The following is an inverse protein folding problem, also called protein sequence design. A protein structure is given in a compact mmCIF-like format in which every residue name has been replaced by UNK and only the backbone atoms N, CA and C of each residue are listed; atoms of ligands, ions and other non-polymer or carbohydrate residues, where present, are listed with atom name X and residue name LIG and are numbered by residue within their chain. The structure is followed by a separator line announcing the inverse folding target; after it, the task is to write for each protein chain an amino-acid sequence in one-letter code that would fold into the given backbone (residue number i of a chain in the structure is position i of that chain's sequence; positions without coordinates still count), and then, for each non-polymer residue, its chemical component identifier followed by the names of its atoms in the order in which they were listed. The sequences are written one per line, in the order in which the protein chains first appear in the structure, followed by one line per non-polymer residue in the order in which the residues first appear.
data_IF_934688260903
#
_entry.id   IF_934688260903
#
_cell.length_a   1.000
_cell.length_b   1.000
_cell.length_c   1.000
_cell.angle_alpha   90.00
_cell.angle_beta   90.00
_cell.angle_gamma   90.00
#
_symmetry.space_group_name_H-M   'P 1'
#
loop_
_entity.id
_entity.type
_entity.pdbx_description
1 polymer ?
#
# COMPACT_ATOMS: atom_id res chain seq x y z
N UNK A 1 -46.70 -22.34 -66.01
CA UNK A 1 -46.93 -21.55 -64.46
C UNK A 1 -46.91 -23.00 -64.04
N UNK A 2 -45.83 -23.32 -63.04
CA UNK A 2 -45.62 -23.74 -62.19
C UNK A 2 -44.40 -23.11 -60.72
N UNK A 3 -44.77 -22.95 -60.18
CA UNK A 3 -43.20 -22.23 -59.02
C UNK A 3 -43.48 -23.20 -57.64
N UNK A 4 -42.18 -23.74 -57.71
CA UNK A 4 -41.79 -24.27 -56.45
C UNK A 4 -41.17 -23.21 -55.54
N UNK A 5 -42.14 -23.69 -54.14
CA UNK A 5 -41.92 -22.74 -52.71
C UNK A 5 -40.97 -23.26 -52.20
N UNK A 6 -39.93 -22.45 -52.21
CA UNK A 6 -38.59 -22.87 -51.71
C UNK A 6 -38.61 -22.53 -49.99
N UNK A 7 -39.01 -23.37 -49.20
CA UNK A 7 -38.69 -23.23 -47.44
C UNK A 7 -37.33 -23.08 -46.85
N UNK A 8 -37.14 -21.55 -46.47
CA UNK A 8 -35.66 -21.10 -46.08
C UNK A 8 -36.24 -20.20 -44.83
N UNK A 9 -36.87 -21.21 -43.87
CA UNK A 9 -37.15 -20.55 -42.30
C UNK A 9 -36.23 -21.45 -41.56
N UNK A 10 -35.50 -20.94 -41.44
CA UNK A 10 -34.82 -22.32 -40.02
C UNK A 10 -33.45 -21.36 -39.64
N UNK A 11 -32.71 -20.44 -40.08
CA UNK A 11 -31.23 -19.99 -39.61
C UNK A 11 -30.63 -18.43 -39.23
N UNK A 12 -32.03 -17.60 -38.95
CA UNK A 12 -31.62 -16.19 -38.66
C UNK A 12 -31.96 -16.17 -37.26
N UNK A 13 -33.13 -16.81 -36.60
CA UNK A 13 -33.09 -17.14 -35.41
C UNK A 13 -32.25 -17.06 -34.19
N UNK A 14 -31.10 -17.84 -34.66
CA UNK A 14 -29.93 -18.14 -33.42
C UNK A 14 -28.84 -16.95 -33.37
N UNK A 15 -28.90 -16.23 -34.27
CA UNK A 15 -27.69 -15.39 -34.57
C UNK A 15 -27.60 -13.83 -33.90
N UNK A 16 -28.88 -13.67 -33.05
CA UNK A 16 -29.31 -12.23 -32.41
C UNK A 16 -28.90 -12.69 -30.95
N UNK A 17 -28.27 -13.85 -30.35
CA UNK A 17 -28.32 -13.90 -29.08
C UNK A 17 -26.70 -14.20 -28.82
N UNK A 18 -25.68 -13.84 -29.56
CA UNK A 18 -24.37 -14.28 -29.32
C UNK A 18 -23.44 -12.82 -29.10
N UNK A 19 -24.15 -12.01 -28.87
CA UNK A 19 -23.76 -10.37 -29.33
C UNK A 19 -23.49 -9.74 -27.76
N UNK A 20 -23.76 -10.03 -26.72
CA UNK A 20 -23.80 -9.74 -25.29
C UNK A 20 -22.44 -10.29 -24.52
N UNK A 21 -21.61 -11.42 -25.33
CA UNK A 21 -20.95 -12.19 -24.71
C UNK A 21 -19.26 -10.94 -24.84
N UNK A 22 -18.98 -10.39 -26.23
CA UNK A 22 -17.64 -9.62 -26.39
C UNK A 22 -17.48 -8.10 -25.71
N UNK A 23 -18.97 -8.05 -24.55
CA UNK A 23 -18.01 -6.84 -23.76
C UNK A 23 -18.12 -7.55 -22.32
N UNK A 24 -17.97 -9.27 -21.71
CA UNK A 24 -17.40 -9.37 -20.98
C UNK A 24 -15.54 -9.03 -21.03
N UNK A 25 -14.82 -8.37 -21.32
CA UNK A 25 -13.40 -7.94 -21.44
C UNK A 25 -13.10 -7.77 -19.81
N UNK A 26 -12.98 -8.68 -18.99
CA UNK A 26 -12.96 -8.53 -17.72
C UNK A 26 -12.25 -6.90 -17.03
N UNK A 27 -12.85 -6.85 -16.14
CA UNK A 27 -12.85 -5.49 -15.21
C UNK A 27 -11.37 -5.08 -15.61
N UNK A 28 -11.52 -3.67 -15.93
CA UNK A 28 -10.33 -3.33 -16.63
C UNK A 28 -9.67 -2.25 -15.14
N UNK A 29 -8.59 -3.85 -15.00
CA UNK A 29 -7.53 -3.96 -13.36
C UNK A 29 -6.25 -3.73 -14.59
N UNK A 30 -5.67 -2.81 -14.24
CA UNK A 30 -4.37 -2.25 -14.60
C UNK A 30 -3.36 -2.52 -12.91
N UNK A 31 -2.40 -3.55 -13.39
CA UNK A 31 -1.20 -3.91 -12.64
C UNK A 31 -0.15 -2.41 -11.99
N UNK A 32 -0.34 -2.42 -10.71
CA UNK A 32 0.13 -1.18 -9.92
C UNK A 32 1.79 -1.00 -10.85
N UNK A 33 2.48 -2.23 -10.82
CA UNK A 33 3.97 -2.36 -11.52
C UNK A 33 4.52 -3.05 -12.56
N UNK A 34 2.93 -2.72 -13.21
CA UNK A 34 3.30 -3.54 -14.52
C UNK A 34 3.83 -2.18 -15.62
N UNK A 35 4.59 -2.99 -16.55
CA UNK A 35 5.40 -2.19 -17.90
C UNK A 35 3.89 -0.80 -17.81
N UNK A 36 4.35 0.52 -17.69
CA UNK A 36 3.58 1.41 -18.42
C UNK A 36 4.12 1.88 -19.90
N UNK A 37 3.15 2.22 -20.84
CA UNK A 37 3.90 2.90 -21.48
C UNK A 37 3.70 4.29 -22.22
N UNK A 38 4.65 5.19 -21.19
CA UNK A 38 4.60 6.52 -21.59
C UNK A 38 4.74 6.84 -23.06
N UNK A 39 3.70 7.82 -22.92
CA UNK A 39 4.10 8.45 -24.81
C UNK A 39 5.37 9.07 -25.33
N UNK A 40 6.25 8.72 -24.14
CA UNK A 40 7.76 8.87 -24.79
C UNK A 40 8.87 7.55 -25.17
N UNK A 41 8.19 6.51 -25.18
CA UNK A 41 8.54 5.17 -25.16
C UNK A 41 9.34 4.70 -23.85
N UNK A 42 10.15 5.22 -23.48
CA UNK A 42 10.79 4.66 -21.54
C UNK A 42 9.94 4.61 -20.79
N UNK A 43 10.43 3.20 -20.65
CA UNK A 43 9.56 2.67 -19.36
C UNK A 43 10.25 2.45 -18.20
N UNK A 44 10.45 3.71 -17.27
CA UNK A 44 10.67 3.70 -16.22
C UNK A 44 9.68 3.06 -15.40
N UNK A 45 10.06 1.83 -15.09
CA UNK A 45 9.41 0.80 -13.79
C UNK A 45 8.84 1.68 -12.70
N UNK A 46 7.86 1.74 -11.84
CA UNK A 46 7.55 2.48 -10.59
C UNK A 46 8.39 2.19 -9.69
N UNK A 47 8.96 0.48 -9.43
CA UNK A 47 10.36 0.25 -8.41
C UNK A 47 11.64 0.90 -8.88
N UNK A 48 11.46 1.42 -10.06
CA UNK A 48 12.65 2.28 -10.13
C UNK A 48 12.79 3.43 -9.23
N UNK A 49 11.07 3.76 -9.68
CA UNK A 49 11.05 5.36 -9.13
C UNK A 49 10.86 5.24 -7.08
N UNK A 50 10.16 4.14 -7.10
CA UNK A 50 10.65 3.94 -5.61
C UNK A 50 11.73 3.78 -4.77
N UNK A 51 13.03 3.10 -5.83
CA UNK A 51 14.38 2.46 -5.36
C UNK A 51 14.85 3.60 -5.13
N UNK A 52 14.60 5.27 -5.98
CA UNK A 52 15.31 6.22 -5.91
C UNK A 52 14.94 6.93 -4.68
N UNK A 53 14.36 6.88 -3.58
CA UNK A 53 13.88 6.99 -2.67
C UNK A 53 14.38 7.39 -1.40
N UNK A 54 15.22 8.74 -1.14
CA UNK A 54 16.11 8.05 0.33
C UNK A 54 14.87 8.68 1.33
N UNK A 55 15.21 7.51 2.33
CA UNK A 55 14.04 8.20 3.65
C UNK A 55 15.06 8.45 4.59
N UNK A 56 14.56 9.93 4.85
CA UNK A 56 15.13 10.54 6.31
C UNK A 56 15.14 9.74 7.22
N UNK A 57 16.66 9.91 8.21
CA UNK A 57 16.42 8.90 9.63
C UNK A 57 15.23 9.82 10.57
N UNK A 58 14.40 8.45 10.80
CA UNK A 58 13.58 8.49 12.08
C UNK A 58 13.75 8.34 13.45
N UNK A 59 13.52 9.50 14.29
CA UNK A 59 14.09 8.96 15.69
C UNK A 59 13.77 8.15 16.50
N UNK A 60 13.86 7.15 17.59
CA UNK A 60 13.27 6.79 18.30
C UNK A 60 13.21 5.34 18.06
N UNK A 61 12.88 4.64 19.34
CA UNK A 61 12.89 3.22 18.46
C UNK A 61 11.54 3.11 17.25
N UNK A 62 10.57 2.76 17.11
CA UNK A 62 9.67 3.04 16.81
C UNK A 62 9.90 3.80 15.52
N UNK A 63 10.54 4.73 15.43
CA UNK A 63 10.95 5.32 14.25
C UNK A 63 11.95 4.78 13.30
N UNK A 64 12.86 3.82 14.02
CA UNK A 64 13.88 3.09 13.69
C UNK A 64 13.13 1.53 12.83
N UNK A 65 12.29 1.34 13.36
CA UNK A 65 11.46 -0.01 13.09
C UNK A 65 10.94 0.41 11.83
N UNK A 66 10.04 1.67 11.65
CA UNK A 66 9.27 1.54 10.01
C UNK A 66 10.19 2.16 9.21
N UNK A 67 11.26 2.93 9.45
CA UNK A 67 12.74 3.52 8.85
C UNK A 67 12.94 1.82 7.90
N UNK A 68 13.66 1.10 8.60
CA UNK A 68 13.71 -0.75 8.35
C UNK A 68 12.50 -1.11 7.72
N UNK A 69 11.42 -0.89 7.83
CA UNK A 69 10.34 -1.65 6.82
C UNK A 69 10.33 -1.09 5.61
N UNK A 70 10.40 0.23 5.74
CA UNK A 70 10.45 1.40 4.70
C UNK A 70 11.66 0.86 3.63
N UNK A 71 13.05 0.63 4.36
CA UNK A 71 14.38 0.50 3.34
C UNK A 71 13.95 -0.50 3.21
N UNK A 72 13.05 -1.69 3.46
CA UNK A 72 13.00 -3.19 2.97
C UNK A 72 11.62 -3.17 1.93
N UNK A 73 10.68 -2.33 1.85
CA UNK A 73 9.56 -2.37 0.74
C UNK A 73 10.01 -1.27 -0.42
N UNK A 74 10.66 0.07 -0.21
CA UNK A 74 11.08 1.05 -1.25
C UNK A 74 12.69 0.49 -1.56
N UNK A 75 13.46 0.08 -0.35
CA UNK A 75 14.63 0.33 -1.36
C UNK A 75 15.62 -1.37 -1.07
N UNK A 76 14.89 -2.54 -1.63
CA UNK A 76 15.24 -3.74 -1.31
C UNK A 76 16.80 -3.83 -1.56
N UNK A 77 17.65 -3.28 -2.45
CA UNK A 77 18.77 -3.29 -2.77
C UNK A 77 19.85 -2.36 -1.89
N UNK A 78 19.15 -1.66 -1.28
CA UNK A 78 19.93 -0.82 -0.62
C UNK A 78 19.46 0.71 -0.72
N UNK A 79 20.13 1.68 0.41
CA UNK A 79 19.54 2.88 -0.10
C UNK A 79 20.24 3.20 -1.46
N UNK A 80 19.73 4.46 -1.70
CA UNK A 80 19.92 5.22 -3.23
C UNK A 80 21.53 6.02 -3.25
N UNK A 81 22.48 5.73 -3.85
CA UNK A 81 23.77 7.13 -4.02
C UNK A 81 23.14 8.08 -4.63
N UNK A 82 22.48 8.04 -5.43
CA UNK A 82 21.71 9.17 -6.12
C UNK A 82 20.44 9.44 -6.25
N UNK A 83 19.81 9.85 -4.82
CA UNK A 83 18.37 9.70 -4.54
C UNK A 83 17.60 11.14 -5.67
N UNK A 84 16.78 10.23 -6.01
CA UNK A 84 15.78 11.05 -7.28
C UNK A 84 14.74 11.99 -6.58
N UNK A 85 14.38 11.77 -5.27
CA UNK A 85 13.88 12.40 -4.09
C UNK A 85 14.20 12.10 -2.27
N UNK A 86 13.27 12.92 -1.54
CA UNK A 86 13.73 12.65 -0.30
C UNK A 86 12.72 12.37 0.47
N UNK A 87 12.11 11.26 0.90
CA UNK A 87 10.76 10.96 2.42
C UNK A 87 11.44 11.39 3.94
N UNK A 88 10.89 12.54 4.23
CA UNK A 88 9.99 12.72 5.30
C UNK A 88 9.17 11.79 5.98
N UNK A 89 9.88 11.20 7.47
CA UNK A 89 8.41 11.14 7.78
C UNK A 89 8.50 11.15 9.52
N UNK A 90 7.42 10.98 10.12
CA UNK A 90 7.01 11.37 11.77
C UNK A 90 6.26 10.25 11.75
N UNK A 91 6.18 9.33 13.19
CA UNK A 91 5.49 8.89 13.64
C UNK A 91 5.45 8.42 14.90
N UNK A 92 3.98 8.60 15.16
CA UNK A 92 3.60 8.59 17.24
C UNK A 92 3.20 6.57 17.07
N UNK A 93 2.99 6.34 18.59
CA UNK A 93 1.90 5.55 18.64
C UNK A 93 1.29 5.30 20.04
N UNK A 94 -0.12 5.39 19.94
CA UNK A 94 -1.03 5.71 21.10
C UNK A 94 -1.77 4.12 21.40
N UNK A 95 -1.85 4.28 22.84
CA UNK A 95 -2.07 2.51 23.10
C UNK A 95 -3.54 3.10 23.49
N UNK A 96 -4.84 2.25 23.31
CA UNK A 96 -6.07 2.55 23.45
C UNK A 96 -6.84 1.49 24.43
N UNK A 97 -7.54 1.82 25.50
CA UNK A 97 -8.48 0.38 25.95
C UNK A 97 -10.16 0.07 25.58
N UNK A 98 -9.87 -1.32 24.67
CA UNK A 98 -10.81 -1.31 23.99
C UNK A 98 -12.28 -1.63 24.83
N UNK A 99 -12.16 -2.61 25.94
CA UNK A 99 -13.03 -3.30 26.71
C UNK A 99 -12.37 -3.31 28.52
N UNK A 100 -13.05 -2.72 29.41
CA UNK A 100 -13.07 -2.53 30.23
C UNK A 100 -14.12 -4.28 31.05
N UNK A 101 -13.35 -5.23 31.90
CA UNK A 101 -14.55 -6.42 31.90
C UNK A 101 -15.41 -5.75 33.61
N UNK A 102 -16.54 -6.06 33.83
CA UNK A 102 -17.22 -6.27 35.07
C UNK A 102 -16.75 -6.25 35.97
N UNK A 103 -14.98 -6.52 36.45
CA UNK A 103 -14.32 -6.29 37.33
C UNK A 103 -13.73 -5.25 37.51
N UNK A 104 -13.73 -4.44 36.39
CA UNK A 104 -12.81 -3.20 36.35
C UNK A 104 -11.51 -3.47 35.33
N UNK A 105 -11.24 -4.57 34.74
CA UNK A 105 -9.96 -4.98 34.37
C UNK A 105 -9.81 -4.30 32.84
N UNK A 106 -8.97 -4.37 32.17
CA UNK A 106 -8.81 -4.07 30.58
C UNK A 106 -7.66 -5.23 30.22
N UNK A 107 -8.39 -6.08 29.43
CA UNK A 107 -7.43 -7.35 28.40
C UNK A 107 -7.04 -7.09 27.46
N UNK A 108 -8.06 -5.96 26.69
CA UNK A 108 -7.79 -5.67 25.32
C UNK A 108 -7.40 -4.51 25.29
N UNK A 109 -6.41 -3.94 23.91
CA UNK A 109 -6.02 -2.83 23.45
C UNK A 109 -5.90 -2.50 22.39
N UNK A 110 -5.83 -1.63 21.52
CA UNK A 110 -5.66 -1.13 20.31
C UNK A 110 -4.38 -0.19 20.43
N UNK A 111 -3.43 -0.98 19.24
CA UNK A 111 -2.11 0.01 19.27
C UNK A 111 -2.81 1.01 17.88
N UNK A 112 -2.59 2.30 17.73
CA UNK A 112 -2.86 2.83 16.71
C UNK A 112 -1.31 3.71 16.72
N UNK A 113 -0.68 3.45 14.83
CA UNK A 113 0.26 4.44 14.80
C UNK A 113 -0.34 5.33 13.74
N UNK A 114 -0.07 6.69 13.89
CA UNK A 114 -0.34 7.67 12.97
C UNK A 114 1.24 8.21 12.52
N UNK A 115 1.02 8.13 10.81
CA UNK A 115 2.71 8.43 10.54
C UNK A 115 2.01 9.42 9.60
N UNK A 116 2.81 10.71 9.50
CA UNK A 116 2.78 11.91 8.95
C UNK A 116 4.19 11.78 7.67
N UNK A 117 3.59 12.06 6.08
CA UNK A 117 4.85 11.62 5.45
C UNK A 117 5.00 12.94 4.47
N UNK A 118 5.79 13.44 4.18
CA UNK A 118 6.22 14.78 2.76
C UNK A 118 7.28 13.77 2.20
N UNK A 119 6.93 13.52 0.76
CA UNK A 119 7.50 13.61 -0.51
C UNK A 119 8.85 14.60 -0.88
N UNK A 120 9.63 15.11 -1.12
CA UNK A 120 10.22 16.16 -1.83
C UNK A 120 11.22 15.68 -3.02
N UNK A 121 11.61 16.90 -3.82
CA UNK A 121 12.02 16.70 -5.45
C UNK A 121 13.58 16.34 -4.16
N UNK A 122 14.34 15.94 -6.05
CA UNK A 122 15.54 15.35 -5.71
C UNK A 122 16.89 16.86 -4.99
N UNK A 123 16.37 17.86 -5.01
CA UNK A 123 17.25 18.77 -4.40
C UNK A 123 16.94 19.05 -2.90
N UNK A 124 15.94 18.64 -2.28
CA UNK A 124 15.01 18.52 -0.98
C UNK A 124 14.04 19.59 -1.01
N UNK A 125 13.91 20.55 -1.97
CA UNK A 125 13.51 21.84 -1.68
C UNK A 125 11.62 21.97 -2.01
N UNK A 126 11.54 21.56 -2.92
CA UNK A 126 9.88 21.68 -3.37
C UNK A 126 8.63 20.17 -2.79
N UNK A 127 8.31 20.53 -2.32
CA UNK A 127 7.06 19.16 -2.05
C UNK A 127 6.38 18.74 -3.13
N UNK A 128 6.75 17.49 -3.11
CA UNK A 128 5.92 16.67 -4.10
C UNK A 128 4.81 16.28 -3.74
N UNK A 129 4.55 15.58 -2.66
CA UNK A 129 3.44 14.97 -2.26
C UNK A 129 3.62 15.00 -0.52
N UNK A 130 2.81 15.29 0.11
CA UNK A 130 2.20 14.51 1.41
C UNK A 130 1.02 14.08 1.69
N UNK A 131 0.96 13.37 3.01
CA UNK A 131 -0.08 12.77 3.53
C UNK A 131 0.00 12.48 5.05
N UNK A 132 -1.22 11.50 5.42
CA UNK A 132 -1.54 11.32 6.61
C UNK A 132 -1.94 10.16 6.91
N UNK A 133 -1.12 8.97 7.49
CA UNK A 133 -1.74 8.01 7.30
C UNK A 133 -1.67 6.86 9.00
N UNK A 134 -3.21 6.46 9.09
CA UNK A 134 -3.46 5.96 10.60
C UNK A 134 -3.65 4.35 10.47
N UNK A 135 -2.85 3.28 11.25
CA UNK A 135 -3.32 2.28 11.36
C UNK A 135 -3.45 1.47 12.53
N UNK A 136 -4.25 0.44 13.07
CA UNK A 136 -4.98 0.09 14.13
C UNK A 136 -4.10 -1.44 14.36
N UNK A 137 -3.86 -1.72 15.27
CA UNK A 137 -3.74 -3.43 15.41
C UNK A 137 -4.28 -3.81 17.13
N UNK A 138 -5.28 -4.43 17.11
CA UNK A 138 -5.81 -4.63 18.67
C UNK A 138 -4.97 -6.25 19.01
N UNK A 139 -4.44 -6.03 20.39
CA UNK A 139 -4.06 -6.93 21.40
C UNK A 139 -4.79 -7.50 22.20
N UNK A 140 -4.44 -8.93 23.25
CA UNK A 140 -4.46 -9.03 25.02
C UNK A 140 -3.35 -9.35 25.58
N UNK A 141 -3.77 -8.78 26.59
CA UNK A 141 -2.58 -8.96 27.21
C UNK A 141 -2.57 -10.82 28.26
N UNK A 142 -3.71 -11.21 27.88
CA UNK A 142 -3.71 -12.37 28.78
C UNK A 142 -3.88 -12.49 30.30
N UNK A 143 -3.62 -13.89 30.70
CA UNK A 143 -3.85 -13.30 32.47
C UNK A 143 -2.98 -12.97 32.93
N UNK A 144 -3.10 -11.77 34.25
CA UNK A 144 -2.11 -10.82 34.20
C UNK A 144 -1.37 -11.00 35.18
N UNK A 145 -1.56 -12.40 35.91
CA UNK A 145 -0.86 -12.94 37.25
C UNK A 145 0.24 -12.99 36.56
N UNK A 146 1.74 -12.83 37.87
CA UNK A 146 2.99 -12.57 37.76
C UNK A 146 3.85 -13.73 36.75
N UNK A 147 3.00 -15.25 36.72
CA UNK A 147 3.42 -15.91 36.02
C UNK A 147 3.35 -16.18 34.64
N UNK A 148 2.46 -14.98 33.67
CA UNK A 148 2.27 -14.98 32.27
C UNK A 148 2.24 -13.37 32.03
N UNK A 149 3.08 -12.78 32.28
CA UNK A 149 3.27 -11.28 31.87
C UNK A 149 4.47 -11.27 30.79
N UNK A 150 5.02 -12.47 30.52
CA UNK A 150 5.33 -12.26 29.32
C UNK A 150 4.48 -12.37 28.13
N UNK A 151 3.61 -13.10 28.19
CA UNK A 151 2.59 -13.01 27.15
C UNK A 151 1.95 -11.91 26.27
N UNK A 152 2.00 -11.23 27.50
CA UNK A 152 1.34 -9.47 27.36
C UNK A 152 2.29 -8.67 26.94
N UNK A 153 3.61 -8.93 27.16
CA UNK A 153 4.46 -8.00 26.67
C UNK A 153 5.00 -8.45 24.74
N UNK A 154 5.03 -9.97 24.68
CA UNK A 154 5.10 -10.29 23.05
C UNK A 154 3.73 -9.85 22.29
N UNK A 155 2.83 -9.75 23.10
CA UNK A 155 1.61 -9.28 22.06
C UNK A 155 1.12 -7.56 21.92
N UNK A 156 1.66 -7.16 23.29
CA UNK A 156 2.18 -5.70 22.58
C UNK A 156 3.29 -5.39 21.86
N UNK A 157 4.60 -5.93 21.57
CA UNK A 157 5.27 -5.71 20.95
C UNK A 157 5.36 -6.06 19.37
N UNK A 158 4.27 -7.28 18.99
CA UNK A 158 3.98 -7.93 17.72
C UNK A 158 3.11 -6.65 17.58
N UNK A 159 2.02 -6.45 18.31
CA UNK A 159 0.91 -5.05 17.85
C UNK A 159 1.57 -3.79 16.71
N UNK A 160 2.53 -3.82 18.06
CA UNK A 160 3.13 -2.40 17.65
C UNK A 160 4.48 -2.72 16.23
N UNK A 161 4.89 -4.15 16.35
CA UNK A 161 5.66 -4.43 14.91
C UNK A 161 4.42 -4.24 13.78
N UNK A 162 3.93 -4.62 13.65
CA UNK A 162 2.35 -5.15 12.88
C UNK A 162 1.93 -3.52 12.57
N UNK A 163 1.51 -3.27 13.31
CA UNK A 163 1.01 -1.54 12.91
C UNK A 163 2.01 -0.51 12.01
N UNK A 164 3.38 -0.44 12.78
CA UNK A 164 4.31 -0.15 11.96
C UNK A 164 4.39 -0.75 10.29
N UNK A 165 4.37 -1.85 9.96
CA UNK A 165 4.61 -3.02 8.96
C UNK A 165 3.32 -2.28 8.02
N UNK A 166 2.25 -2.17 8.33
CA UNK A 166 1.33 -2.17 7.98
C UNK A 166 0.82 -0.47 7.38
N UNK A 167 1.51 0.35 8.16
CA UNK A 167 1.98 2.16 7.65
C UNK A 167 2.55 2.26 6.75
N UNK A 168 4.65 0.99 6.64
CA UNK A 168 4.91 0.84 5.71
C UNK A 168 4.68 0.30 4.40
N UNK A 169 3.24 -0.27 4.23
CA UNK A 169 2.67 -0.96 3.36
C UNK A 169 2.08 -0.09 2.62
N UNK A 170 1.40 0.81 3.22
CA UNK A 170 0.36 1.87 3.30
C UNK A 170 1.35 2.56 2.30
N UNK A 171 2.33 3.45 2.82
CA UNK A 171 2.97 4.14 2.09
C UNK A 171 3.38 4.00 0.75
N UNK A 172 4.14 2.46 0.94
CA UNK A 172 4.96 1.96 -0.69
C UNK A 172 3.85 2.41 -1.85
N UNK A 173 2.49 1.45 -1.47
CA UNK A 173 1.14 1.23 -2.49
C UNK A 173 1.08 2.91 -2.76
N UNK A 174 0.73 3.98 -1.67
CA UNK A 174 0.38 5.32 -2.37
C UNK A 174 1.85 5.84 -2.54
N UNK A 175 3.05 5.82 -2.84
CA UNK A 175 4.14 6.65 -3.49
C UNK A 175 4.02 5.96 -5.06
N UNK A 176 3.89 4.46 -5.29
CA UNK A 176 3.75 3.70 -6.34
C UNK A 176 2.70 4.54 -7.16
N UNK A 177 1.19 4.95 -6.61
CA UNK A 177 0.58 5.29 -7.05
C UNK A 177 0.52 6.73 -7.46
N UNK A 178 1.50 7.61 -6.17
CA UNK A 178 1.63 8.97 -6.71
C UNK A 178 2.70 8.45 -8.21
N UNK A 179 3.51 8.18 -8.33
CA UNK A 179 4.63 7.81 -9.30
C UNK A 179 3.88 7.55 -10.89
N UNK A 180 3.08 6.64 -10.59
CA UNK A 180 2.41 5.86 -11.51
C UNK A 180 1.45 7.15 -12.05
N UNK A 181 0.90 8.06 -11.80
CA UNK A 181 0.27 9.20 -12.19
C UNK A 181 0.99 10.19 -12.10
N UNK A 182 2.06 10.45 -11.79
CA UNK A 182 3.53 11.51 -11.99
C UNK A 182 4.54 10.82 -12.30
N UNK A 183 4.86 10.12 -13.48
CA UNK A 183 5.86 9.42 -13.81
C UNK A 183 7.56 10.87 -13.58
N UNK A 184 8.58 10.47 -12.50
CA UNK A 184 9.87 11.53 -12.67
C UNK A 184 10.19 11.58 -13.92
N UNK A 185 10.22 12.38 -14.81
CA UNK A 185 10.98 12.56 -16.14
C UNK A 185 12.23 12.63 -15.28
N UNK A 186 13.20 11.72 -15.87
CA UNK A 186 14.71 11.71 -15.55
C UNK A 186 14.88 12.93 -16.95
N UNK A 187 15.18 14.14 -16.71
CA UNK A 187 15.98 14.76 -17.63
C UNK A 187 17.60 14.52 -18.22
N UNK A 188 18.21 13.64 -18.87
CA UNK A 188 19.86 13.52 -18.76
C UNK A 188 20.37 14.24 -19.21
#
# INVERSE_FOLDING_TARGET
MFVPKSSFRGFIALSLFSLPLLFMGGCGFEPLYGPHSTSTGEQLGVERSLAGIKIAPLPKREGQILHNYLLDKLNPSGEPLDPQAHLQVSVSLDKYSISVRKDGTTQRFNMVATAHLILRDKENKKILYTDTIKRTASFSLGDTTAEFGYAGTVSETDAKRRTLLLIAEDMQVMLATYYKKWPVVSEK
#
